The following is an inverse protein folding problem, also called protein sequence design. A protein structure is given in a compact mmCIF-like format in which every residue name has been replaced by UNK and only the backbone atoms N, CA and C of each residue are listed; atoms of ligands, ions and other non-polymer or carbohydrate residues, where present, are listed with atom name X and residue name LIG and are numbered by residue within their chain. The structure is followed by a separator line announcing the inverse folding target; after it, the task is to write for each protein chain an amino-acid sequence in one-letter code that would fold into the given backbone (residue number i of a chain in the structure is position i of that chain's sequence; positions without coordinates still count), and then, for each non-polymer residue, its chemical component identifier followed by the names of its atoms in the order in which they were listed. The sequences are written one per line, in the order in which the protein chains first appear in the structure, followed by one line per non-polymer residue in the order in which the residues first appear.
data_IF_660304530304
#
_entry.id   IF_660304530304
#
_cell.length_a   1.000
_cell.length_b   1.000
_cell.length_c   1.000
_cell.angle_alpha   90.00
_cell.angle_beta   90.00
_cell.angle_gamma   90.00
#
_symmetry.space_group_name_H-M   'P 1'
#
loop_
_entity.id
_entity.type
_entity.pdbx_description
1 polymer ?
#
# COMPACT_ATOMS: atom_id res chain seq x y z
N UNK A 1 20.88 -0.68 -12.74
CA UNK A 1 22.27 -0.91 -12.21
C UNK A 1 22.63 -1.21 -10.81
N UNK A 2 23.17 -2.75 -11.29
CA UNK A 2 23.67 -3.46 -9.98
C UNK A 2 25.31 -3.20 -9.29
N UNK A 3 25.75 -2.87 -8.72
CA UNK A 3 27.16 -2.84 -8.27
C UNK A 3 27.18 -3.80 -7.53
N UNK A 4 28.10 -4.28 -8.61
CA UNK A 4 29.19 -5.46 -8.56
C UNK A 4 29.61 -5.07 -6.86
N UNK A 5 30.04 -6.11 -6.19
CA UNK A 5 29.47 -6.10 -4.39
C UNK A 5 30.56 -6.80 -3.96
N UNK A 6 31.82 -6.99 -5.23
CA UNK A 6 32.93 -8.01 -4.61
C UNK A 6 34.30 -6.67 -3.57
N UNK A 7 34.02 -5.70 -3.82
CA UNK A 7 34.76 -4.63 -2.72
C UNK A 7 34.68 -4.29 -2.05
N UNK A 8 33.38 -4.37 -0.80
CA UNK A 8 32.99 -4.26 0.19
C UNK A 8 33.75 -5.24 1.21
N UNK A 9 34.18 -5.23 2.67
CA UNK A 9 34.90 -5.68 3.80
C UNK A 9 33.62 -5.78 4.71
N UNK A 10 32.39 -4.99 4.65
CA UNK A 10 31.34 -5.33 5.16
C UNK A 10 30.05 -5.00 4.33
N UNK A 11 28.71 -5.32 5.43
CA UNK A 11 27.53 -5.28 4.75
C UNK A 11 26.55 -4.42 5.41
N UNK A 12 25.31 -4.78 4.90
CA UNK A 12 24.13 -3.63 5.66
C UNK A 12 24.59 -3.89 7.01
N UNK A 13 24.32 -5.19 7.35
CA UNK A 13 23.93 -5.28 9.05
C UNK A 13 24.72 -4.74 9.53
N UNK A 14 26.46 -4.21 9.27
CA UNK A 14 26.94 -3.65 10.11
C UNK A 14 26.54 -1.77 9.98
N UNK A 15 26.31 -2.03 8.94
CA UNK A 15 25.76 -0.46 8.80
C UNK A 15 24.67 0.08 9.56
N UNK A 16 23.39 -1.25 9.84
CA UNK A 16 22.52 -1.55 10.91
C UNK A 16 22.87 -1.21 11.97
N UNK A 17 24.29 -1.25 12.62
CA UNK A 17 25.07 -1.53 13.79
C UNK A 17 25.54 0.01 13.86
N UNK A 18 25.95 0.38 13.17
CA UNK A 18 26.72 1.75 13.18
C UNK A 18 25.56 2.94 13.42
N UNK A 19 24.70 2.36 12.42
CA UNK A 19 23.40 3.38 12.75
C UNK A 19 22.88 3.43 14.01
N UNK A 20 22.77 2.09 14.78
CA UNK A 20 22.31 1.96 16.32
C UNK A 20 20.30 1.35 15.69
N UNK A 21 19.91 1.03 15.29
CA UNK A 21 18.82 0.90 14.14
C UNK A 21 18.61 -0.12 15.27
N UNK A 22 16.87 0.16 15.55
CA UNK A 22 16.21 -0.36 16.64
C UNK A 22 15.67 -1.67 15.91
N UNK A 23 16.11 -3.22 15.82
CA UNK A 23 15.29 -3.89 15.76
C UNK A 23 14.00 -4.56 16.36
N UNK A 24 13.10 -4.83 15.95
CA UNK A 24 12.00 -5.49 16.04
C UNK A 24 11.85 -7.06 16.00
N UNK A 25 11.49 -7.69 14.79
CA UNK A 25 11.31 -8.93 14.77
C UNK A 25 11.91 -9.26 12.92
N UNK A 26 13.06 -10.27 13.13
CA UNK A 26 13.51 -10.88 11.98
C UNK A 26 14.22 -9.43 11.59
N UNK A 27 14.00 -9.70 10.77
CA UNK A 27 15.43 -8.36 9.53
C UNK A 27 14.29 -6.65 9.37
N UNK A 28 13.45 -6.73 10.27
CA UNK A 28 12.46 -5.82 10.15
C UNK A 28 12.97 -4.73 12.07
N UNK A 29 13.55 -3.49 11.00
CA UNK A 29 13.58 -2.49 12.19
C UNK A 29 12.93 -1.03 11.96
N UNK A 30 12.91 -0.57 13.45
CA UNK A 30 12.31 0.75 12.85
C UNK A 30 12.87 1.84 11.72
N UNK A 31 12.00 2.76 11.52
CA UNK A 31 12.72 3.46 10.31
C UNK A 31 13.13 4.46 10.60
N UNK A 32 14.40 5.28 10.50
CA UNK A 32 15.31 6.19 10.68
C UNK A 32 14.71 7.06 9.86
N UNK A 33 14.12 7.19 9.15
CA UNK A 33 13.37 7.99 7.86
C UNK A 33 12.06 8.61 8.10
N UNK A 34 11.32 8.10 8.69
CA UNK A 34 10.08 8.75 8.77
C UNK A 34 9.38 8.18 10.15
N UNK A 35 10.44 8.62 11.51
CA UNK A 35 10.31 7.94 12.85
C UNK A 35 9.54 6.53 13.07
N UNK A 36 9.19 5.59 11.99
CA UNK A 36 8.43 4.91 12.66
C UNK A 36 9.01 3.58 13.52
N UNK A 37 8.02 3.20 14.72
CA UNK A 37 8.80 2.54 15.76
C UNK A 37 7.72 1.13 15.39
N UNK A 38 7.39 0.18 14.62
CA UNK A 38 6.81 -1.00 14.35
C UNK A 38 7.71 -1.70 13.64
N UNK A 39 8.84 -1.55 13.16
CA UNK A 39 9.56 -2.13 12.12
C UNK A 39 9.34 -2.58 11.02
N UNK A 40 8.98 -1.03 9.93
CA UNK A 40 8.78 -1.10 8.25
C UNK A 40 9.75 -1.14 7.49
N UNK A 41 10.82 -0.78 8.17
CA UNK A 41 12.22 -1.32 7.70
C UNK A 41 12.66 -2.24 7.31
N UNK A 42 12.23 -2.78 6.43
CA UNK A 42 13.07 -4.55 5.95
C UNK A 42 14.38 -4.11 5.45
N UNK A 43 15.37 -5.11 5.89
CA UNK A 43 16.94 -5.01 5.47
C UNK A 43 16.71 -6.23 4.69
N UNK A 44 17.23 -6.57 3.71
CA UNK A 44 17.86 -7.88 3.06
C UNK A 44 18.68 -7.60 2.72
N UNK A 45 19.38 -8.74 3.77
CA UNK A 45 21.05 -9.23 4.15
C UNK A 45 21.63 -9.73 2.71
N UNK A 46 21.02 -10.35 2.10
CA UNK A 46 21.75 -10.80 0.72
C UNK A 46 22.53 -10.04 -0.15
N UNK A 47 20.94 -9.16 -0.41
CA UNK A 47 21.25 -8.25 -1.31
C UNK A 47 21.99 -6.49 -0.90
N UNK A 48 22.37 -6.42 0.39
CA UNK A 48 22.27 -5.29 1.10
C UNK A 48 21.71 -4.05 0.78
N UNK A 49 20.78 -4.31 0.71
CA UNK A 49 19.39 -3.34 0.68
C UNK A 49 18.74 -2.98 1.63
N UNK A 50 17.87 -2.13 1.65
CA UNK A 50 17.18 -1.75 2.75
C UNK A 50 16.07 -1.20 1.99
N UNK A 51 14.59 -1.38 2.29
CA UNK A 51 13.24 -0.72 2.06
C UNK A 51 12.53 -0.07 3.06
N UNK A 52 11.95 0.85 3.22
CA UNK A 52 10.75 0.74 4.22
C UNK A 52 9.81 0.71 3.54
N UNK A 53 8.74 -0.05 4.45
CA UNK A 53 7.14 -0.51 3.64
C UNK A 53 6.40 0.60 4.17
N UNK A 54 6.95 1.53 4.72
CA UNK A 54 5.81 3.14 5.14
C UNK A 54 5.99 4.27 4.50
N UNK A 55 7.64 4.59 4.10
CA UNK A 55 7.95 5.98 3.20
C UNK A 55 8.79 5.43 2.37
N UNK A 56 8.28 4.34 1.63
CA UNK A 56 9.07 3.75 0.92
C UNK A 56 10.43 4.16 0.73
N UNK A 57 11.58 4.75 1.35
CA UNK A 57 13.08 4.84 1.63
C UNK A 57 13.34 3.54 1.41
N UNK A 58 14.34 3.77 0.37
CA UNK A 58 15.05 2.18 -0.15
C UNK A 58 16.47 2.67 -1.07
N UNK A 59 17.60 1.64 -1.24
CA UNK A 59 18.78 1.60 -1.49
C UNK A 59 19.98 0.61 -0.62
N UNK A 60 20.96 1.15 -1.40
CA UNK A 60 21.78 -0.37 -1.22
C UNK A 60 22.72 0.47 0.59
N UNK A 61 23.60 -0.45 0.87
CA UNK A 61 23.74 -0.44 2.60
C UNK A 61 24.89 1.05 2.34
N UNK A 62 25.62 1.24 1.68
CA UNK A 62 26.13 2.91 1.69
C UNK A 62 24.75 4.05 1.41
N UNK A 63 23.49 4.16 1.23
CA UNK A 63 22.67 4.84 0.82
C UNK A 63 22.07 4.92 2.38
N UNK A 64 21.87 3.96 3.11
CA UNK A 64 20.72 4.24 4.11
C UNK A 64 21.89 4.71 4.98
N UNK A 65 23.46 5.06 5.21
CA UNK A 65 23.81 5.88 6.26
C UNK A 65 24.54 7.29 5.41
N UNK A 66 24.50 7.54 4.08
CA UNK A 66 24.40 8.89 3.34
C UNK A 66 23.27 9.85 3.19
N UNK A 67 21.60 8.78 3.67
CA UNK A 67 20.87 9.65 3.36
C UNK A 67 20.57 10.50 4.50
N UNK A 68 20.92 9.32 5.84
CA UNK A 68 20.65 9.98 7.04
C UNK A 68 21.49 10.90 7.58
N UNK A 69 23.09 10.77 7.10
CA UNK A 69 23.82 11.78 7.96
C UNK A 69 23.79 12.80 6.81
N UNK A 70 23.13 13.11 5.34
CA UNK A 70 23.27 14.01 4.59
C UNK A 70 24.65 14.17 4.22
N UNK A 71 25.21 12.71 4.01
CA UNK A 71 26.68 12.83 3.09
C UNK A 71 26.86 12.68 1.63
N UNK A 72 27.93 12.46 1.04
CA UNK A 72 28.01 11.69 -0.18
C UNK A 72 28.42 9.79 -0.35
N UNK A 73 28.10 8.89 -0.77
CA UNK A 73 28.44 7.77 -0.87
C UNK A 73 29.88 7.33 -0.44
N UNK A 74 30.88 8.66 -1.26
CA UNK A 74 31.77 8.13 -0.74
C UNK A 74 32.35 8.46 0.73
N UNK A 75 32.11 9.84 1.52
CA UNK A 75 31.66 10.22 2.47
C UNK A 75 31.59 8.92 3.56
N UNK A 76 30.25 8.45 3.36
CA UNK A 76 29.83 7.41 4.02
C UNK A 76 30.30 5.83 3.89
N UNK A 77 30.96 6.05 2.85
CA UNK A 77 31.90 4.26 2.74
C UNK A 77 33.00 4.93 3.73
N UNK A 78 33.67 6.29 4.28
CA UNK A 78 34.76 6.21 4.95
C UNK A 78 34.15 6.15 5.62
N UNK A 79 33.30 7.16 6.27
CA UNK A 79 32.84 7.28 8.15
C UNK A 79 32.43 5.73 8.65
N UNK A 80 31.61 4.76 7.53
CA UNK A 80 31.05 3.77 7.43
C UNK A 80 32.64 2.63 8.39
N UNK A 81 33.61 3.08 7.24
CA UNK A 81 34.95 2.29 7.87
C UNK A 81 36.09 2.66 8.44
N UNK A 82 35.99 3.65 9.24
CA UNK A 82 36.16 4.35 10.12
C UNK A 82 35.46 4.26 11.59
N UNK A 83 34.21 3.99 11.81
CA UNK A 83 33.56 3.47 12.64
C UNK A 83 33.59 1.84 13.04
N UNK A 84 33.62 0.77 12.18
CA UNK A 84 34.52 -0.55 12.11
C UNK A 84 35.62 -0.97 12.32
N UNK A 85 36.28 0.37 12.14
CA UNK A 85 37.98 -0.21 12.09
C UNK A 85 38.27 -0.07 13.77
N UNK A 86 37.56 0.85 14.51
CA UNK A 86 37.03 1.72 16.00
C UNK A 86 36.77 -0.27 16.84
N UNK A 87 36.12 -0.79 16.11
CA UNK A 87 35.13 -2.12 16.93
C UNK A 87 35.44 -3.31 16.74
N UNK A 88 36.09 -4.01 17.74
CA UNK A 88 36.32 -5.60 17.37
C UNK A 88 35.83 -6.18 16.33
N UNK A 89 35.95 -6.81 15.49
CA UNK A 89 35.38 -7.51 14.21
C UNK A 89 35.51 -8.88 14.84
N UNK A 90 34.22 -8.93 15.58
CA UNK A 90 33.60 -9.99 15.58
C UNK A 90 33.45 -10.96 14.28
N UNK A 91 34.18 -11.95 13.88
CA UNK A 91 33.87 -12.66 12.41
C UNK A 91 32.85 -13.72 13.10
N UNK A 92 32.21 -13.82 14.34
CA UNK A 92 31.34 -14.85 14.94
C UNK A 92 30.05 -14.76 14.32
N UNK A 93 30.00 -13.56 14.19
CA UNK A 93 28.13 -13.52 13.68
C UNK A 93 27.77 -13.75 12.33
N UNK A 94 28.65 -13.98 11.89
CA UNK A 94 28.42 -14.40 10.09
C UNK A 94 28.10 -16.15 10.05
N UNK A 95 28.86 -16.88 11.34
CA UNK A 95 28.57 -18.44 11.19
C UNK A 95 27.15 -18.50 11.92
N UNK A 96 26.82 -18.03 12.82
CA UNK A 96 25.76 -18.30 13.96
C UNK A 96 24.70 -17.80 13.10
N UNK A 97 24.42 -17.42 12.11
CA UNK A 97 22.83 -17.03 11.25
C UNK A 97 22.54 -18.30 10.83
N UNK A 98 21.62 -19.27 10.77
CA UNK A 98 21.41 -20.45 9.92
C UNK A 98 20.53 -20.06 8.83
N UNK A 99 21.32 -20.56 7.50
CA UNK A 99 21.36 -20.37 6.04
C UNK A 99 19.87 -20.72 5.99
N UNK A 100 18.82 -19.94 6.15
CA UNK A 100 17.42 -20.29 5.97
C UNK A 100 17.46 -20.51 4.26
N UNK A 101 17.39 -21.49 4.10
CA UNK A 101 17.20 -22.29 2.79
C UNK A 101 16.19 -21.04 1.86
N UNK A 102 17.45 -20.74 0.67
CA UNK A 102 16.28 -19.82 -0.55
C UNK A 102 15.53 -20.62 -0.63
N UNK A 103 14.10 -19.91 0.14
CA UNK A 103 12.68 -20.28 -0.45
C UNK A 103 12.51 -19.56 -2.38
N UNK A 104 12.36 -20.92 -2.71
CA UNK A 104 12.34 -21.11 -4.41
C UNK A 104 11.15 -19.78 -4.80
N UNK A 105 11.39 -18.34 -5.28
CA UNK A 105 10.25 -17.14 -5.69
C UNK A 105 10.19 -18.23 -7.12
N UNK A 106 9.00 -18.32 -7.13
CA UNK A 106 7.98 -18.02 -8.60
C UNK A 106 8.74 -17.40 -9.59
N UNK A 107 8.48 -17.61 -10.94
CA UNK A 107 8.36 -16.07 -11.65
C UNK A 107 6.63 -16.21 -11.84
N UNK A 108 6.43 -14.54 -11.67
CA UNK A 108 4.86 -14.27 -11.97
C UNK A 108 4.05 -14.39 -13.20
N UNK A 109 3.24 -15.48 -12.93
CA UNK A 109 2.15 -15.83 -14.14
C UNK A 109 1.85 -14.85 -15.30
N UNK A 110 1.68 -14.81 -16.53
CA UNK A 110 0.78 -14.25 -17.38
C UNK A 110 -0.18 -13.47 -17.11
N UNK A 111 -0.90 -12.34 -16.91
CA UNK A 111 -1.61 -11.63 -16.41
C UNK A 111 -3.00 -12.46 -16.55
N UNK A 112 -3.25 -13.24 -17.81
CA UNK A 112 -4.21 -13.65 -18.42
C UNK A 112 -4.40 -14.80 -17.69
N UNK A 113 -3.38 -15.69 -17.27
CA UNK A 113 -3.53 -16.61 -16.39
C UNK A 113 -4.15 -16.60 -15.17
N UNK A 114 -3.56 -15.48 -14.26
CA UNK A 114 -3.24 -14.77 -13.24
C UNK A 114 -5.32 -14.26 -12.97
N UNK A 115 -5.54 -13.76 -14.01
CA UNK A 115 -7.29 -13.19 -14.08
C UNK A 115 -7.69 -14.61 -13.87
N UNK A 116 -7.86 -15.62 -15.14
CA UNK A 116 -8.58 -17.07 -15.25
C UNK A 116 -8.41 -17.75 -13.87
N UNK A 117 -7.56 -17.55 -13.43
CA UNK A 117 -7.06 -18.21 -11.81
C UNK A 117 -7.92 -17.84 -10.83
N UNK A 118 -8.22 -16.56 -11.10
CA UNK A 118 -8.47 -15.81 -9.99
C UNK A 118 -10.27 -15.31 -10.16
N UNK A 119 -10.83 -15.74 -11.42
CA UNK A 119 -12.27 -15.79 -12.01
C UNK A 119 -12.57 -17.26 -11.14
N UNK A 120 -12.37 -18.15 -11.20
CA UNK A 120 -12.44 -19.41 -10.89
C UNK A 120 -12.73 -19.63 -9.73
N UNK A 121 -11.91 -18.43 -8.72
CA UNK A 121 -11.16 -19.16 -7.42
C UNK A 121 -12.72 -18.33 -6.95
N UNK A 122 -12.90 -17.47 -7.37
CA UNK A 122 -14.11 -16.62 -6.83
C UNK A 122 -15.21 -17.06 -7.27
N UNK A 123 -15.48 -17.63 -8.24
CA UNK A 123 -16.75 -18.55 -8.44
C UNK A 123 -16.52 -19.79 -7.38
N UNK A 124 -15.69 -20.23 -6.66
CA UNK A 124 -16.08 -20.99 -5.99
C UNK A 124 -15.94 -20.49 -4.09
N UNK A 125 -16.29 -19.22 -4.12
CA UNK A 125 -16.20 -18.54 -2.89
C UNK A 125 -17.84 -17.80 -2.40
N UNK A 126 -18.05 -17.84 -1.69
CA UNK A 126 -19.45 -17.00 -1.55
C UNK A 126 -18.86 -15.99 -0.67
N UNK A 127 -19.85 -14.76 -0.86
CA UNK A 127 -19.96 -13.47 0.10
C UNK A 127 -20.71 -13.84 1.67
N UNK A 128 -20.41 -13.93 2.52
CA UNK A 128 -21.24 -13.92 3.90
C UNK A 128 -22.23 -12.96 4.00
N UNK A 129 -23.07 -13.29 4.84
CA UNK A 129 -24.25 -11.97 4.93
C UNK A 129 -23.82 -10.63 5.83
N UNK A 130 -23.09 -10.81 6.90
CA UNK A 130 -21.99 -10.05 7.21
C UNK A 130 -21.51 -8.73 6.42
N UNK A 131 -20.96 -9.48 5.46
CA UNK A 131 -19.54 -8.78 4.55
C UNK A 131 -20.90 -8.08 3.49
N UNK A 132 -21.85 -8.77 2.75
CA UNK A 132 -22.60 -8.26 2.08
C UNK A 132 -23.93 -7.05 2.88
N UNK A 133 -23.50 -6.90 4.00
CA UNK A 133 -24.63 -5.81 5.04
C UNK A 133 -23.72 -4.91 5.11
N UNK A 134 -22.09 -4.72 5.19
CA UNK A 134 -21.25 -4.15 5.35
C UNK A 134 -21.01 -3.33 4.63
N UNK A 135 -20.53 -3.89 3.11
CA UNK A 135 -20.71 -3.39 1.74
C UNK A 135 -22.33 -2.15 1.21
N UNK A 136 -23.10 -2.80 1.77
CA UNK A 136 -24.53 -2.25 1.06
C UNK A 136 -24.94 -0.79 2.41
N UNK A 137 -24.29 -1.06 3.57
CA UNK A 137 -23.96 0.13 4.75
C UNK A 137 -23.36 1.30 3.91
N UNK A 138 -21.61 0.80 3.11
CA UNK A 138 -21.43 1.34 2.14
C UNK A 138 -22.07 2.20 1.42
N UNK A 139 -23.37 2.30 0.92
CA UNK A 139 -23.47 2.64 -0.17
C UNK A 139 -23.45 1.73 -1.61
N UNK A 140 -23.41 0.57 -1.75
CA UNK A 140 -23.33 -0.34 -2.77
C UNK A 140 -24.83 -1.31 -2.75
N UNK A 141 -25.21 -1.57 -4.24
CA UNK A 141 -26.48 -1.70 -4.36
C UNK A 141 -26.00 -3.65 -4.25
N UNK A 142 -26.97 -4.49 -4.43
CA UNK A 142 -26.15 -5.80 -4.65
C UNK A 142 -26.16 -6.00 -5.23
N UNK A 143 -26.35 -5.78 -6.75
CA UNK A 143 -26.26 -5.83 -8.10
C UNK A 143 -24.80 -5.31 -8.05
N UNK A 144 -24.61 -4.30 -7.64
CA UNK A 144 -23.01 -3.70 -7.61
C UNK A 144 -21.71 -4.97 -6.67
N UNK A 145 -22.39 -5.22 -5.88
CA UNK A 145 -21.60 -5.91 -5.36
C UNK A 145 -21.08 -7.05 -5.52
N UNK A 146 -21.91 -8.04 -6.07
CA UNK A 146 -22.22 -8.85 -7.37
C UNK A 146 -21.26 -8.78 -8.51
N UNK A 147 -21.29 -7.39 -9.32
CA UNK A 147 -20.64 -7.31 -10.26
C UNK A 147 -19.09 -7.00 -10.18
N UNK A 148 -19.04 -6.53 -8.87
CA UNK A 148 -17.82 -6.35 -8.62
C UNK A 148 -17.07 -7.49 -7.94
N UNK A 149 -17.72 -8.72 -7.94
CA UNK A 149 -17.08 -9.84 -7.53
C UNK A 149 -16.45 -10.14 -5.39
N UNK A 150 -17.26 -9.07 -5.20
CA UNK A 150 -16.46 -9.55 -3.84
C UNK A 150 -16.69 -10.53 -3.11
N UNK A 151 -16.20 -11.49 -2.23
CA UNK A 151 -16.32 -12.26 -1.76
C UNK A 151 -15.81 -12.44 -0.31
N UNK A 152 -15.95 -13.50 0.52
CA UNK A 152 -15.71 -13.44 1.70
C UNK A 152 -14.00 -14.25 1.71
N UNK A 153 -13.33 -14.49 2.52
CA UNK A 153 -12.35 -14.85 2.76
C UNK A 153 -12.58 -15.83 3.34
N UNK A 154 -12.12 -17.22 3.05
CA UNK A 154 -12.42 -18.46 3.58
C UNK A 154 -11.60 -19.12 4.79
N UNK A 155 -11.88 -19.75 5.73
CA UNK A 155 -11.56 -19.94 6.88
C UNK A 155 -10.85 -21.63 6.94
N UNK A 156 -11.15 -21.96 5.80
CA UNK A 156 -10.99 -23.55 5.83
C UNK A 156 -11.25 -23.95 4.48
N UNK A 157 -10.71 -24.72 4.27
CA UNK A 157 -10.62 -25.83 3.23
C UNK A 157 -9.74 -25.20 1.76
N UNK A 158 -8.47 -24.61 2.35
CA UNK A 158 -7.41 -23.83 1.29
C UNK A 158 -6.72 -24.99 0.21
N UNK A 159 -6.57 -25.99 0.78
CA UNK A 159 -6.06 -26.86 -0.17
C UNK A 159 -6.94 -27.70 -1.19
N UNK A 160 -8.13 -28.04 -0.54
CA UNK A 160 -8.97 -28.38 -1.69
C UNK A 160 -9.18 -27.59 -2.64
N UNK A 161 -9.77 -26.56 -2.20
CA UNK A 161 -9.60 -25.44 -3.24
C UNK A 161 -8.73 -25.13 -4.68
N UNK A 162 -7.41 -24.98 -3.68
CA UNK A 162 -5.87 -24.94 -4.85
C UNK A 162 -6.05 -26.07 -5.93
N UNK A 163 -6.46 -27.61 -4.87
CA UNK A 163 -6.10 -28.74 -5.89
C UNK A 163 -7.10 -29.04 -6.78
N UNK A 164 -8.53 -28.14 -6.20
CA UNK A 164 -9.54 -28.27 -7.30
C UNK A 164 -9.00 -27.19 -8.80
N UNK A 165 -8.64 -26.23 -8.23
CA UNK A 165 -8.07 -25.54 -9.77
C UNK A 165 -7.05 -25.98 -10.54
N UNK A 166 -6.34 -26.73 -9.47
CA UNK A 166 -5.21 -27.20 -10.95
C UNK A 166 -5.61 -28.62 -11.08
N UNK A 167 -6.62 -29.47 -10.81
CA UNK A 167 -6.99 -30.43 -11.34
C UNK A 167 -8.20 -29.90 -12.26
N UNK A 168 -8.32 -28.68 -13.10
CA UNK A 168 -9.57 -28.40 -13.93
C UNK A 168 -8.53 -27.35 -14.58
N UNK A 169 -7.45 -27.43 -14.65
CA UNK A 169 -6.18 -26.78 -15.57
C UNK A 169 -5.99 -25.46 -15.23
N UNK A 170 -6.21 -24.83 -14.05
CA UNK A 170 -6.08 -23.03 -13.75
C UNK A 170 -4.39 -23.59 -13.45
N UNK A 171 -3.72 -22.52 -13.32
CA UNK A 171 -2.15 -22.11 -13.29
C UNK A 171 -2.33 -21.53 -11.93
N UNK A 172 -1.35 -21.99 -11.04
CA UNK A 172 -1.49 -22.11 -9.50
C UNK A 172 0.08 -21.29 -9.34
N UNK A 173 1.00 -22.06 -10.30
CA UNK A 173 2.24 -21.60 -10.02
C UNK A 173 2.35 -20.01 -10.62
N UNK A 174 3.20 -19.07 -9.53
CA UNK A 174 3.55 -17.67 -10.10
C UNK A 174 2.31 -16.71 -10.24
N UNK A 175 0.74 -17.43 -9.38
CA UNK A 175 -0.46 -16.31 -9.05
C UNK A 175 -0.46 -15.93 -7.52
N UNK A 176 -0.35 -14.91 -7.19
CA UNK A 176 0.22 -14.29 -5.96
C UNK A 176 -1.09 -14.81 -5.28
N UNK A 177 -0.22 -15.05 -3.97
CA UNK A 177 -1.07 -15.85 -2.97
C UNK A 177 -1.12 -17.32 -2.70
N UNK A 178 -0.76 -17.44 -3.97
CA UNK A 178 -0.38 -19.22 -3.79
C UNK A 178 0.73 -19.49 -3.40
N UNK A 179 1.35 -20.78 -2.89
CA UNK A 179 2.57 -21.17 -2.96
C UNK A 179 2.56 -22.63 -2.21
N UNK A 180 3.69 -23.19 -1.92
CA UNK A 180 3.76 -24.71 -1.36
C UNK A 180 3.90 -24.56 -0.11
N UNK A 181 3.85 -25.58 0.80
CA UNK A 181 3.34 -25.61 1.83
C UNK A 181 4.68 -26.65 2.58
N UNK A 182 4.98 -26.79 3.39
CA UNK A 182 6.14 -27.47 4.05
C UNK A 182 5.90 -29.25 3.39
N UNK A 183 4.77 -29.94 3.21
CA UNK A 183 4.45 -31.11 2.83
C UNK A 183 4.16 -31.12 0.94
N UNK A 184 4.95 -30.03 0.71
CA UNK A 184 4.93 -29.76 -1.02
C UNK A 184 3.53 -29.78 -1.81
N UNK A 185 2.93 -29.19 -0.66
CA UNK A 185 1.06 -29.04 -1.60
C UNK A 185 1.22 -27.55 -1.70
N UNK A 186 0.77 -27.22 -2.80
CA UNK A 186 -0.51 -26.08 -3.17
C UNK A 186 -1.28 -25.66 -2.66
N UNK A 187 -1.26 -24.31 -1.93
CA UNK A 187 -2.35 -23.75 -1.15
C UNK A 187 -2.12 -22.53 -1.18
N UNK A 188 -2.95 -21.47 -0.41
CA UNK A 188 -3.41 -20.26 -0.87
C UNK A 188 -2.90 -19.04 0.31
N UNK A 189 -2.67 -18.56 0.68
CA UNK A 189 -2.30 -17.67 1.84
C UNK A 189 -3.88 -16.92 2.25
N UNK A 190 -4.50 -17.24 2.96
CA UNK A 190 -5.70 -16.99 3.50
C UNK A 190 -5.47 -17.58 5.18
N UNK A 191 -5.70 -16.76 5.69
CA UNK A 191 -5.27 -17.12 7.15
C UNK A 191 -6.70 -16.83 8.37
N UNK A 192 -6.84 -17.46 8.97
CA UNK A 192 -8.35 -17.08 9.95
C UNK A 192 -8.12 -15.76 10.33
N UNK A 193 -6.97 -15.28 11.19
CA UNK A 193 -6.80 -13.86 11.61
C UNK A 193 -6.73 -12.94 10.51
N UNK A 194 -6.54 -13.09 9.35
CA UNK A 194 -6.95 -12.06 8.36
C UNK A 194 -8.12 -12.08 7.81
N UNK A 195 -9.69 -12.83 8.53
CA UNK A 195 -10.69 -12.91 7.65
C UNK A 195 -11.38 -11.70 7.05
N UNK A 196 -11.97 -11.43 6.48
CA UNK A 196 -12.61 -10.16 5.58
C UNK A 196 -12.96 -10.42 4.07
N UNK A 197 -13.06 -8.81 3.83
CA UNK A 197 -13.85 -9.25 2.48
C UNK A 197 -12.49 -9.22 1.60
N UNK A 198 -13.08 -10.08 0.77
CA UNK A 198 -12.07 -10.03 -0.58
C UNK A 198 -12.42 -9.23 -1.84
N UNK A 199 -11.54 -8.23 -2.41
CA UNK A 199 -11.64 -6.77 -2.93
C UNK A 199 -10.65 -7.29 -4.20
N UNK A 200 -11.19 -7.71 -5.22
CA UNK A 200 -10.18 -7.47 -6.65
C UNK A 200 -9.57 -6.49 -7.26
N UNK A 201 -8.61 -6.41 -7.62
CA UNK A 201 -7.91 -5.05 -8.39
C UNK A 201 -7.65 -5.48 -9.46
N UNK A 202 -8.59 -4.54 -10.22
CA UNK A 202 -8.39 -4.55 -11.56
C UNK A 202 -7.53 -3.62 -12.56
N UNK A 203 -7.59 -4.01 -13.48
CA UNK A 203 -6.53 -3.58 -14.29
C UNK A 203 -7.31 -2.91 -15.31
N UNK A 204 -6.51 -1.24 -16.16
CA UNK A 204 -7.45 -0.86 -17.32
C UNK A 204 -8.12 -1.65 -18.06
N UNK A 205 -7.44 -3.16 -18.37
CA UNK A 205 -8.23 -4.25 -19.17
C UNK A 205 -8.77 -5.34 -19.02
N UNK A 206 -9.58 -4.90 -17.33
CA UNK A 206 -10.48 -5.42 -16.73
C UNK A 206 -9.93 -6.93 -16.18
N UNK A 207 -8.72 -7.01 -16.24
CA UNK A 207 -7.70 -8.36 -15.50
C UNK A 207 -7.72 -8.35 -14.43
N UNK A 208 -8.30 -9.39 -13.40
CA UNK A 208 -7.94 -9.14 -11.99
C UNK A 208 -6.74 -9.36 -11.94
N UNK A 209 -5.50 -8.40 -11.05
CA UNK A 209 -4.22 -8.46 -11.00
C UNK A 209 -3.92 -9.00 -9.90
N UNK A 210 -4.78 -8.95 -8.58
CA UNK A 210 -4.52 -9.36 -7.29
C UNK A 210 -6.11 -9.17 -5.95
N UNK A 211 -5.50 -8.94 -5.18
CA UNK A 211 -6.62 -8.98 -4.03
C UNK A 211 -6.26 -8.15 -3.09
N UNK A 212 -7.05 -6.98 -2.07
CA UNK A 212 -6.87 -6.33 -0.98
C UNK A 212 -7.57 -7.38 -0.29
N UNK A 213 -7.63 -7.85 1.23
CA UNK A 213 -8.27 -8.27 2.03
C UNK A 213 -8.74 -6.92 3.09
N UNK A 214 -10.04 -6.61 3.14
CA UNK A 214 -10.12 -5.88 4.50
C UNK A 214 -10.48 -6.42 5.43
N UNK A 215 -9.32 -6.66 6.46
CA UNK A 215 -9.86 -7.23 7.27
C UNK A 215 -11.40 -7.34 8.38
N UNK A 216 -11.37 -8.30 9.19
CA UNK A 216 -12.88 -7.81 9.98
C UNK A 216 -12.10 -7.54 11.21
N UNK A 217 -11.35 -7.41 11.95
CA UNK A 217 -10.01 -6.94 12.89
C UNK A 217 -9.18 -6.33 12.59
N UNK A 218 -10.54 -4.57 12.68
CA UNK A 218 -9.29 -3.68 12.20
C UNK A 218 -8.02 -3.33 13.46
N UNK A 219 -6.78 -3.44 13.43
CA UNK A 219 -6.01 -2.96 14.32
C UNK A 219 -5.20 -1.24 13.54
N UNK A 220 -4.72 -0.46 14.78
CA UNK A 220 -4.12 0.50 14.52
C UNK A 220 -3.27 0.96 13.17
N UNK A 221 -2.71 -0.31 12.69
CA UNK A 221 -1.68 -1.09 11.52
C UNK A 221 -1.98 -1.70 10.47
N UNK A 222 -3.67 -2.55 10.72
CA UNK A 222 -3.72 -3.29 9.82
C UNK A 222 -5.11 -3.45 9.76
N UNK A 223 -5.57 -2.65 8.21
CA UNK A 223 -7.08 -2.57 7.65
C UNK A 223 -7.09 -3.23 6.66
N UNK A 224 -6.16 -3.09 5.95
CA UNK A 224 -6.41 -3.90 4.18
C UNK A 224 -4.82 -4.34 4.16
N UNK A 225 -5.20 -5.44 3.42
CA UNK A 225 -3.52 -6.70 3.71
C UNK A 225 -3.64 -6.50 2.49
N UNK A 226 -2.41 -7.30 1.83
CA UNK A 226 -2.48 -7.66 -0.21
C UNK A 226 -2.27 -9.28 0.31
N UNK A 227 -3.09 -10.18 -0.67
CA UNK A 227 -2.99 -11.35 -1.30
C UNK A 227 -1.65 -11.61 -1.33
N UNK A 228 -1.24 -11.91 -1.02
CA UNK A 228 0.98 -12.38 -0.93
C UNK A 228 1.26 -13.14 -0.78
N UNK A 229 2.13 -14.11 -1.41
CA UNK A 229 2.67 -15.19 -1.37
C UNK A 229 4.33 -14.94 -1.04
N UNK A 230 4.81 -13.96 -1.50
CA UNK A 230 6.47 -13.69 -1.25
C UNK A 230 7.38 -14.61 -0.27
N UNK A 231 6.71 -14.59 0.85
CA UNK A 231 7.33 -14.91 1.92
C UNK A 231 7.31 -17.03 2.18
N UNK A 232 7.00 -17.47 1.00
CA UNK A 232 6.44 -18.77 0.98
C UNK A 232 6.85 -19.46 -0.24
N UNK A 233 7.29 -20.75 -0.26
CA UNK A 233 7.95 -21.28 -0.74
C UNK A 233 7.04 -21.53 -2.50
N UNK A 234 7.65 -20.99 -3.65
CA UNK A 234 7.40 -21.20 -4.87
C UNK A 234 6.01 -19.90 -4.79
N UNK A 235 6.01 -19.23 -3.94
CA UNK A 235 5.00 -17.97 -3.63
C UNK A 235 6.08 -16.50 -4.41
N UNK A 236 4.77 -15.87 -4.88
CA UNK A 236 5.13 -14.17 -5.35
C UNK A 236 4.60 -13.13 -4.98
N UNK A 237 5.36 -12.09 -5.30
CA UNK A 237 4.46 -11.03 -4.38
C UNK A 237 3.20 -10.47 -5.21
N UNK A 238 2.30 -9.84 -4.80
CA UNK A 238 1.07 -9.20 -5.10
C UNK A 238 1.38 -7.72 -6.08
N UNK A 239 2.71 -7.24 -6.23
CA UNK A 239 3.37 -5.95 -6.52
C UNK A 239 2.49 -4.63 -6.34
N UNK A 240 1.24 -4.65 -5.43
CA UNK A 240 0.75 -3.64 -4.90
C UNK A 240 0.28 -2.76 -6.74
N UNK A 241 -0.70 -3.34 -7.31
CA UNK A 241 -1.12 -3.10 -8.27
C UNK A 241 -2.34 -2.10 -8.31
N UNK A 242 -2.64 -1.25 -9.14
CA UNK A 242 -3.57 -0.58 -9.28
C UNK A 242 -4.97 -0.46 -9.65
N UNK A 243 -5.85 -0.35 -9.14
CA UNK A 243 -7.16 -0.66 -9.37
C UNK A 243 -8.07 -0.05 -10.11
N UNK A 244 -9.03 0.26 -11.29
CA UNK A 244 -9.10 1.41 -12.49
C UNK A 244 -10.92 1.08 -12.43
N UNK A 245 -11.31 1.95 -12.04
CA UNK A 245 -13.12 1.56 -12.33
C UNK A 245 -13.66 3.08 -13.10
N UNK A 246 -14.52 2.57 -13.46
CA UNK A 246 -15.23 3.66 -14.57
C UNK A 246 -14.80 3.68 -16.29
N UNK A 247 -15.17 4.63 -16.73
CA UNK A 247 -14.92 4.86 -17.99
C UNK A 247 -13.32 5.32 -18.91
N UNK A 248 -12.94 4.41 -19.36
CA UNK A 248 -11.52 4.83 -19.83
C UNK A 248 -11.09 5.93 -20.75
N UNK A 249 -12.65 6.77 -21.19
CA UNK A 249 -12.11 7.73 -21.98
C UNK A 249 -12.42 8.73 -21.47
N UNK A 250 -12.71 8.92 -20.23
CA UNK A 250 -12.99 9.86 -19.31
C UNK A 250 -12.10 10.97 -18.85
N UNK A 251 -12.25 11.94 -19.18
CA UNK A 251 -11.62 13.41 -19.83
C UNK A 251 -10.92 13.72 -18.24
N UNK A 252 -11.84 13.58 -17.13
CA UNK A 252 -11.27 13.89 -15.92
C UNK A 252 -11.33 12.72 -14.90
N UNK A 253 -10.27 11.92 -14.36
CA UNK A 253 -10.21 10.81 -13.52
C UNK A 253 -9.69 11.69 -12.51
N UNK A 254 -10.34 10.22 -11.29
CA UNK A 254 -9.88 11.08 -9.84
C UNK A 254 -9.05 9.76 -9.30
N UNK A 255 -8.27 10.14 -8.57
CA UNK A 255 -7.18 9.15 -8.20
C UNK A 255 -7.34 8.99 -6.34
N UNK A 256 -7.59 8.09 -6.13
CA UNK A 256 -7.91 8.09 -4.26
C UNK A 256 -7.05 6.81 -3.77
N UNK A 257 -7.30 6.74 -2.30
CA UNK A 257 -6.80 5.76 -1.57
C UNK A 257 -7.93 4.39 -1.84
N UNK A 258 -7.39 3.10 -1.97
CA UNK A 258 -8.14 2.22 -1.62
C UNK A 258 -9.26 1.66 -2.93
N UNK A 259 -9.39 0.55 -3.27
CA UNK A 259 -10.11 0.23 -4.58
C UNK A 259 -11.74 0.04 -4.27
N UNK A 260 -11.55 -0.26 -2.98
CA UNK A 260 -12.89 -0.78 -2.38
C UNK A 260 -13.88 1.14 -2.15
N UNK A 261 -12.88 1.67 -1.84
CA UNK A 261 -12.98 3.31 -1.97
C UNK A 261 -13.49 4.23 -3.23
N UNK A 262 -12.60 4.00 -4.09
CA UNK A 262 -12.70 4.34 -4.86
C UNK A 262 -14.22 3.38 -6.30
N UNK A 263 -14.25 2.33 -5.78
CA UNK A 263 -15.53 1.87 -5.74
C UNK A 263 -16.37 2.19 -5.82
N UNK A 264 -16.97 2.81 -4.82
CA UNK A 264 -18.12 3.31 -3.56
C UNK A 264 -17.79 4.39 -4.37
N UNK A 265 -17.05 5.37 -4.65
CA UNK A 265 -17.26 6.70 -5.42
C UNK A 265 -17.54 6.89 -6.17
N UNK A 266 -17.26 5.83 -7.42
CA UNK A 266 -17.57 5.15 -8.58
C UNK A 266 -19.21 5.27 -8.49
N UNK A 267 -19.75 5.20 -7.73
CA UNK A 267 -21.01 4.11 -7.93
C UNK A 267 -21.91 5.20 -7.57
N UNK A 268 -21.24 6.05 -6.88
CA UNK A 268 -22.17 7.44 -6.48
C UNK A 268 -22.07 8.36 -6.74
N UNK A 269 -21.21 8.68 -7.72
CA UNK A 269 -20.66 9.86 -8.46
C UNK A 269 -20.45 9.98 -10.36
N UNK A 270 -21.00 8.67 -10.62
CA UNK A 270 -20.03 8.06 -11.64
C UNK A 270 -19.12 8.35 -12.81
N UNK A 271 -18.13 9.26 -12.00
CA UNK A 271 -17.09 9.44 -12.41
C UNK A 271 -15.75 8.39 -12.17
N UNK A 272 -14.46 8.37 -13.06
CA UNK A 272 -13.64 7.43 -12.76
C UNK A 272 -12.89 7.57 -12.03
N UNK A 273 -12.08 6.19 -11.69
CA UNK A 273 -11.59 6.27 -10.60
C UNK A 273 -9.91 5.50 -10.95
N UNK A 274 -8.69 6.49 -10.25
CA UNK A 274 -7.79 5.52 -10.30
C UNK A 274 -7.40 4.94 -8.76
N UNK A 275 -7.08 4.08 -8.07
CA UNK A 275 -7.29 3.46 -6.87
C UNK A 275 -5.40 2.91 -6.43
N UNK A 276 -4.94 3.51 -5.34
CA UNK A 276 -3.72 3.09 -5.20
C UNK A 276 -3.90 2.32 -3.78
N UNK A 277 -3.03 1.11 -3.03
CA UNK A 277 -3.71 0.85 -2.01
C UNK A 277 -3.58 2.29 -0.33
N UNK A 278 -2.30 3.04 -0.92
CA UNK A 278 -2.50 4.09 0.42
C UNK A 278 -1.55 5.25 -0.33
N UNK A 279 -1.19 6.52 -0.08
CA UNK A 279 -0.78 7.50 -0.66
C UNK A 279 0.53 7.64 -1.29
N UNK A 280 1.23 6.65 -0.60
CA UNK A 280 2.89 6.49 -0.71
C UNK A 280 3.05 5.20 -1.89
N UNK A 281 1.95 4.86 -2.52
CA UNK A 281 1.61 2.82 -3.26
C UNK A 281 1.60 3.87 -4.49
N UNK A 282 2.33 4.74 -5.24
CA UNK A 282 2.27 5.63 -6.37
C UNK A 282 3.47 4.87 -7.33
N UNK A 283 3.98 3.79 -7.07
CA UNK A 283 5.02 3.11 -7.93
C UNK A 283 4.50 3.05 -9.12
N UNK A 284 3.45 1.70 -9.37
CA UNK A 284 2.66 1.32 -10.70
C UNK A 284 1.81 2.62 -11.17
N UNK A 285 1.69 3.89 -10.55
CA UNK A 285 0.54 4.59 -11.07
C UNK A 285 1.02 5.17 -12.72
N UNK A 286 2.84 5.66 -12.72
CA UNK A 286 2.55 6.20 -14.07
C UNK A 286 2.42 5.66 -15.36
N UNK A 287 2.40 4.12 -15.21
CA UNK A 287 2.38 3.41 -16.22
C UNK A 287 0.81 3.25 -16.88
N UNK A 288 -0.10 3.79 -15.49
CA UNK A 288 -1.54 3.54 -15.47
C UNK A 288 -1.99 4.72 -16.33
N UNK A 289 -1.42 5.58 -15.53
CA UNK A 289 -1.89 7.23 -16.07
C UNK A 289 -1.19 7.94 -17.43
N UNK A 290 -0.35 7.49 -17.96
CA UNK A 290 0.37 7.18 -19.15
C UNK A 290 -0.69 6.65 -20.75
N UNK A 291 -0.49 5.39 -19.98
CA UNK A 291 -2.18 4.84 -20.70
C UNK A 291 -3.69 5.11 -20.84
N UNK A 292 -3.96 6.14 -19.63
CA UNK A 292 -5.16 6.67 -19.60
C UNK A 292 -4.94 7.83 -20.30
N UNK A 293 -3.92 8.58 -20.08
CA UNK A 293 -4.12 9.91 -21.13
C UNK A 293 -3.87 9.32 -22.90
N UNK A 294 -3.36 8.21 -22.66
CA UNK A 294 -3.66 7.22 -24.65
C UNK A 294 -5.15 7.23 -25.12
N UNK A 295 -5.61 7.08 -24.02
CA UNK A 295 -7.26 7.07 -23.86
C UNK A 295 -8.24 8.38 -24.43
N UNK A 296 -7.52 9.47 -23.69
CA UNK A 296 -8.22 10.66 -24.10
C UNK A 296 -7.96 11.47 -22.87
N UNK A 297 -7.92 10.90 -21.22
CA UNK A 297 -7.78 11.74 -20.09
C UNK A 297 -6.98 13.04 -20.17
N UNK A 298 -7.17 13.57 -19.83
CA UNK A 298 -7.22 15.58 -20.11
C UNK A 298 -6.27 15.98 -18.31
N UNK A 299 -6.91 15.68 -17.22
CA UNK A 299 -6.92 15.86 -15.86
C UNK A 299 -7.16 14.81 -14.89
N UNK A 300 -6.05 15.34 -13.71
CA UNK A 300 -5.86 13.81 -12.69
C UNK A 300 -6.50 15.22 -11.60
N UNK A 301 -7.46 14.13 -10.79
CA UNK A 301 -7.98 14.71 -9.68
C UNK A 301 -7.70 14.48 -8.13
N UNK A 302 -6.64 14.98 -7.29
CA UNK A 302 -5.84 14.16 -6.42
C UNK A 302 -7.21 14.34 -5.26
N UNK A 303 -8.21 12.99 -5.22
CA UNK A 303 -8.95 12.67 -4.04
C UNK A 303 -8.70 11.99 -2.80
N UNK A 304 -7.10 12.06 -2.44
CA UNK A 304 -6.95 11.41 -1.43
C UNK A 304 -7.25 11.84 0.05
N UNK A 305 -7.28 11.52 1.25
CA UNK A 305 -8.11 11.69 2.43
C UNK A 305 -7.31 12.48 2.63
N UNK A 306 -8.28 13.05 3.29
CA UNK A 306 -8.96 14.97 4.26
C UNK A 306 -7.49 14.82 5.03
N UNK A 307 -7.33 13.88 5.66
CA UNK A 307 -5.90 13.90 6.54
C UNK A 307 -4.90 14.61 5.64
N UNK A 308 -4.43 14.38 4.83
CA UNK A 308 -3.84 15.33 4.21
C UNK A 308 -3.34 17.02 4.56
N UNK A 309 -4.63 16.90 4.84
CA UNK A 309 -5.28 18.89 5.23
C UNK A 309 -5.59 18.72 6.91
N UNK A 310 -4.71 17.91 7.41
CA UNK A 310 -5.72 17.55 8.87
C UNK A 310 -5.07 18.74 10.38
N UNK A 311 -5.71 19.11 11.09
CA UNK A 311 -5.18 19.99 11.73
C UNK A 311 -3.80 19.51 12.79
N UNK A 312 -3.15 20.19 13.01
CA UNK A 312 -1.60 19.81 13.42
C UNK A 312 -1.10 20.09 14.82
N UNK A 313 -2.87 21.03 15.69
CA UNK A 313 -2.83 21.39 17.07
C UNK A 313 -2.99 20.30 17.85
N UNK A 314 -2.51 20.54 19.52
CA UNK A 314 -2.20 19.53 19.93
C UNK A 314 -3.96 19.70 20.89
N UNK A 315 -4.80 19.02 20.89
CA UNK A 315 -5.68 19.33 21.43
C UNK A 315 -5.82 18.75 22.71
N UNK A 316 -5.53 17.14 22.36
CA UNK A 316 -5.61 15.97 23.44
C UNK A 316 -4.80 15.17 23.41
N UNK A 317 -3.13 15.23 24.84
CA UNK A 317 -2.47 14.16 24.53
C UNK A 317 -3.06 12.47 24.98
N UNK A 318 -3.04 11.81 23.48
CA UNK A 318 -3.58 10.54 23.72
C UNK A 318 -2.09 9.12 24.18
N UNK A 319 -2.53 8.24 24.67
CA UNK A 319 -1.19 7.12 24.66
C UNK A 319 0.08 7.53 23.58
N UNK A 320 -0.40 7.32 22.66
CA UNK A 320 0.55 7.86 21.43
C UNK A 320 1.81 9.12 21.36
N UNK A 321 0.81 9.98 22.19
CA UNK A 321 1.94 11.45 22.43
C UNK A 321 2.80 10.70 23.66
N UNK A 322 2.96 9.85 24.02
CA UNK A 322 4.09 9.77 25.43
C UNK A 322 5.63 10.24 24.64
N UNK A 323 5.67 11.01 23.47
CA UNK A 323 7.29 11.49 23.15
C UNK A 323 6.65 12.68 23.63
N UNK A 324 5.68 13.13 24.16
CA UNK A 324 5.78 15.10 24.07
C UNK A 324 5.86 15.19 25.68
N UNK A 325 7.32 16.12 25.73
CA UNK A 325 7.46 16.58 26.90
C UNK A 325 6.57 17.68 27.73
N UNK A 326 5.76 18.27 26.50
CA UNK A 326 5.02 19.21 27.18
C UNK A 326 3.90 19.63 26.99
N UNK A 327 3.27 19.48 28.10
CA UNK A 327 1.37 19.00 28.60
C UNK A 327 0.53 19.76 27.53
N UNK A 328 0.78 20.96 26.35
CA UNK A 328 0.25 20.97 25.71
C UNK A 328 1.24 22.10 23.92
N UNK A 329 1.90 21.20 23.27
CA UNK A 329 2.31 22.03 22.57
C UNK A 329 1.74 22.42 21.22
N UNK A 330 1.61 23.76 21.58
CA UNK A 330 0.94 24.50 19.74
C UNK A 330 0.79 23.85 18.72
N UNK A 331 1.85 23.27 18.35
CA UNK A 331 2.01 21.76 17.50
C UNK A 331 2.18 20.33 17.96
N UNK A 332 1.53 19.87 17.55
CA UNK A 332 1.50 17.77 17.88
C UNK A 332 2.34 17.79 16.61
N UNK A 333 3.57 16.95 17.40
CA UNK A 333 4.86 16.62 15.83
C UNK A 333 4.62 15.23 15.75
N UNK A 334 3.64 14.37 16.40
CA UNK A 334 3.04 13.21 15.78
C UNK A 334 2.22 13.59 14.41
N UNK A 335 1.23 14.57 14.52
CA UNK A 335 0.57 15.20 13.86
C UNK A 335 1.00 15.92 12.58
N UNK A 336 1.97 16.38 12.81
CA UNK A 336 2.54 17.07 11.79
C UNK A 336 3.37 16.30 10.80
N UNK A 337 4.04 15.33 11.24
CA UNK A 337 4.33 14.20 10.89
C UNK A 337 3.59 13.43 9.89
N UNK A 338 2.73 12.87 10.73
CA UNK A 338 1.94 12.58 9.91
C UNK A 338 1.41 12.87 8.51
N UNK A 339 0.91 14.35 8.33
CA UNK A 339 0.43 15.00 8.05
C UNK A 339 1.65 15.13 6.53
N UNK A 340 2.76 15.24 6.90
CA UNK A 340 4.02 15.86 6.18
C UNK A 340 4.54 14.54 5.23
N UNK A 341 4.47 13.21 5.90
CA UNK A 341 4.37 11.94 5.02
C UNK A 341 3.44 11.49 4.24
N UNK A 342 2.14 12.34 4.13
CA UNK A 342 1.04 12.19 3.42
C UNK A 342 0.79 13.30 2.19
N UNK A 343 1.72 14.57 2.57
CA UNK A 343 2.14 15.53 1.55
C UNK A 343 2.79 14.96 1.30
N UNK A 344 4.09 14.34 1.03
CA UNK A 344 4.92 13.93 0.08
C UNK A 344 4.22 12.63 -1.03
N UNK A 345 3.29 12.19 -0.09
CA UNK A 345 3.38 11.30 -1.31
C UNK A 345 2.06 11.86 -2.18
N UNK A 346 1.66 12.72 -1.89
CA UNK A 346 0.78 14.12 -3.31
C UNK A 346 1.78 14.03 -3.97
N UNK A 347 2.76 14.91 -3.08
CA UNK A 347 3.69 15.77 -4.25
C UNK A 347 4.51 14.81 -5.41
N UNK A 348 4.51 13.56 -4.83
CA UNK A 348 5.25 12.56 -5.92
C UNK A 348 3.96 12.17 -6.73
N UNK A 349 2.74 12.19 -6.48
CA UNK A 349 1.70 12.37 -7.70
C UNK A 349 1.83 12.85 -8.85
N UNK A 350 1.87 14.88 -8.23
CA UNK A 350 2.14 15.51 -8.56
C UNK A 350 3.62 15.65 -9.70
N UNK A 351 4.73 15.42 -8.82
CA UNK A 351 5.92 14.93 -10.31
C UNK A 351 5.65 14.05 -11.20
N UNK A 352 4.72 12.98 -10.56
CA UNK A 352 4.26 12.00 -12.47
C UNK A 352 3.60 13.10 -12.77
N UNK A 353 2.64 13.42 -12.71
CA UNK A 353 1.67 14.43 -13.53
C UNK A 353 2.36 14.82 -14.51
N UNK A 354 3.24 16.17 -13.67
CA UNK A 354 4.57 16.74 -14.33
C UNK A 354 5.45 16.31 -15.63
N UNK A 355 5.91 14.98 -15.13
CA UNK A 355 6.81 14.29 -16.17
C UNK A 355 6.03 13.87 -17.17
N UNK A 356 4.28 13.40 -17.06
CA UNK A 356 3.82 13.21 -18.10
C UNK A 356 2.69 14.18 -18.95
N UNK A 357 3.03 15.75 -18.35
CA UNK A 357 2.29 16.46 -18.83
C UNK A 357 0.41 16.95 -18.70
N UNK A 358 0.42 16.14 -17.68
CA UNK A 358 -1.09 15.99 -17.25
C UNK A 358 -1.19 16.68 -16.27
N UNK A 359 -2.02 17.84 -16.67
CA UNK A 359 -2.70 18.68 -15.49
C UNK A 359 -3.28 18.05 -14.50
N UNK A 360 -2.83 18.77 -13.07
CA UNK A 360 -3.50 17.83 -11.59
C UNK A 360 -3.99 18.72 -11.37
N UNK A 361 -5.02 19.05 -10.25
CA UNK A 361 -5.83 19.15 -9.61
C UNK A 361 -5.84 18.38 -7.79
N UNK A 362 -5.52 19.81 -7.05
CA UNK A 362 -5.78 18.59 -5.67
C UNK A 362 -7.29 18.98 -5.29
N UNK A 363 -8.07 17.90 -5.01
CA UNK A 363 -9.70 18.32 -4.65
C UNK A 363 -9.26 18.19 -2.53
N UNK A 364 -10.68 19.20 -2.34
CA UNK A 364 -10.66 19.41 -0.45
C UNK A 364 -12.10 19.12 -0.86
N UNK A 365 -12.98 18.89 0.58
CA UNK A 365 -13.91 19.01 0.81
C UNK A 365 -13.34 19.63 2.32
N UNK A 366 -14.89 19.46 3.36
CA UNK A 366 -15.20 20.00 4.66
C UNK A 366 -13.78 20.82 5.55
N UNK A 367 -13.37 21.60 4.73
CA UNK A 367 -12.29 23.00 4.92
C UNK A 367 -12.68 23.77 6.41
N UNK A 368 -12.06 23.72 6.89
CA UNK A 368 -12.39 25.51 8.18
C UNK A 368 -12.36 26.66 6.97
N UNK A 369 -12.23 27.90 8.20
CA UNK A 369 -11.58 29.27 7.91
C UNK A 369 -10.25 29.24 7.39
N UNK A 370 -9.28 27.92 8.25
CA UNK A 370 -7.60 28.58 8.52
C UNK A 370 -7.19 27.53 7.22
N UNK A 371 -8.16 26.76 6.13
CA UNK A 371 -8.10 25.90 5.67
C UNK A 371 -7.37 24.45 5.79
N UNK A 372 -7.96 24.11 6.76
CA UNK A 372 -7.52 22.62 7.62
C UNK A 372 -9.00 22.04 7.64
N UNK A 373 -8.67 21.03 7.31
CA UNK A 373 -9.90 19.67 7.53
C UNK A 373 -10.66 19.88 8.77
N UNK A 374 -11.94 20.44 8.61
CA UNK A 374 -12.63 20.22 10.21
C UNK A 374 -13.04 19.12 10.38
N UNK A 375 -12.61 17.88 10.29
CA UNK A 375 -12.48 16.28 10.79
C UNK A 375 -13.94 15.56 10.43
N UNK A 376 -14.98 16.17 9.18
CA UNK A 376 -15.97 15.21 9.20
C UNK A 376 -16.07 14.13 8.49
N UNK A 377 -15.67 14.02 6.89
CA UNK A 377 -15.80 13.13 6.08
C UNK A 377 -14.41 13.11 5.70
N UNK A 378 -13.72 11.78 6.04
CA UNK A 378 -12.13 11.80 5.81
C UNK A 378 -12.03 11.15 4.30
N UNK A 379 -12.93 10.44 3.95
CA UNK A 379 -12.41 9.75 2.42
C UNK A 379 -13.79 10.28 1.26
N UNK A 380 -13.27 10.67 0.54
CA UNK A 380 -14.30 10.35 -0.81
C UNK A 380 -15.23 9.94 -0.76
N UNK A 381 -15.22 9.17 -0.74
CA UNK A 381 -16.43 8.06 -0.32
C UNK A 381 -17.25 8.24 0.34
N UNK A 382 -17.23 8.80 1.88
CA UNK A 382 -17.57 9.11 2.67
C UNK A 382 -18.17 10.34 2.92
N UNK A 383 -17.80 10.97 1.92
CA UNK A 383 -18.22 12.86 1.26
C UNK A 383 -19.16 12.64 0.71
N UNK A 384 -18.91 11.73 -0.89
CA UNK A 384 -20.36 11.71 -1.88
C UNK A 384 -21.44 11.20 -1.36
N UNK A 385 -21.44 10.06 -0.25
CA UNK A 385 -22.64 9.63 0.49
C UNK A 385 -23.28 10.55 1.41
N UNK A 386 -22.48 11.20 1.51
CA UNK A 386 -23.46 12.56 2.72
C UNK A 386 -23.90 13.21 1.79
N UNK A 387 -23.61 13.85 0.50
CA UNK A 387 -23.90 14.29 -0.50
C UNK A 387 -25.21 14.23 -1.14
N UNK A 388 -25.12 12.56 -1.87
CA UNK A 388 -26.25 12.12 -2.26
C UNK A 388 -27.67 11.72 -0.97
N UNK A 389 -27.23 11.53 0.01
CA UNK A 389 -28.41 11.59 0.97
C UNK A 389 -29.19 12.93 1.39
N UNK A 390 -28.46 14.45 1.08
CA UNK A 390 -29.14 15.67 0.77
C UNK A 390 -29.75 15.77 0.06
N UNK A 391 -29.26 15.61 -0.98
CA UNK A 391 -30.38 15.75 -2.43
C UNK A 391 -31.18 14.57 -2.58
N UNK A 392 -31.28 13.56 -1.84
CA UNK A 392 -32.54 12.82 -1.59
C UNK A 392 -33.39 13.72 -0.67
N UNK A 393 -33.07 14.43 -0.34
CA UNK A 393 -33.85 15.18 0.41
C UNK A 393 -34.22 16.98 0.08
N UNK A 394 -34.00 17.19 -0.92
CA UNK A 394 -34.10 18.19 -2.21
C UNK A 394 -33.50 19.73 -2.05
N UNK A 395 -32.72 19.47 -1.51
CA UNK A 395 -31.10 20.09 -1.67
C UNK A 395 -30.23 20.24 -2.97
N UNK A 396 -30.02 21.39 -3.85
CA UNK A 396 -29.35 21.21 -4.94
C UNK A 396 -28.26 21.44 -4.47
N UNK A 397 -26.95 20.03 -4.72
CA UNK A 397 -25.62 20.33 -4.22
C UNK A 397 -24.58 19.55 -5.67
N UNK A 398 -23.68 20.41 -6.14
CA UNK A 398 -22.84 19.74 -6.77
C UNK A 398 -22.23 18.18 -6.35
N UNK A 399 -21.99 17.67 -7.05
CA UNK A 399 -22.05 16.17 -6.14
C UNK A 399 -20.43 15.68 -5.97
N UNK A 400 -19.08 16.81 -6.44
CA UNK A 400 -18.11 17.21 -6.69
C UNK A 400 -17.04 17.75 -5.65
N UNK A 401 -16.51 17.59 -5.21
CA UNK A 401 -15.65 18.77 -4.56
C UNK A 401 -15.20 19.65 -5.30
N UNK A 402 -14.47 20.85 -5.45
CA UNK A 402 -14.13 21.84 -5.96
C UNK A 402 -12.43 21.44 -5.62
N UNK A 403 -11.93 21.89 -6.86
CA UNK A 403 -10.39 21.73 -6.58
C UNK A 403 -9.86 22.84 -6.42
N UNK A 404 -8.50 22.71 -5.40
CA UNK A 404 -7.68 23.93 -5.24
C UNK A 404 -6.93 24.27 -6.68
N UNK A 405 -6.62 24.83 -7.22
CA UNK A 405 -5.69 25.15 -8.72
C UNK A 405 -4.07 25.19 -7.16
N UNK A 406 -3.33 24.36 -7.86
CA UNK A 406 -1.37 24.60 -7.40
C UNK A 406 -1.06 25.39 -8.11
#
# INVERSE_FOLDING_TARGET
MYYDMSGFDYGILDVVQVLHLRKRRGNYYDCPFCGETHGKLNINVEKNVFRCNRCDASGGMLKLYADLHNVTLSEANQQIREALGKGEYRTDYIKAMPVQEEKATAELAPIEEIHRTYQRMLSMLTLNRKHQEDLQRRGLKPEQIEAQRYRSVPLFGMKKLVKRLAEEGYMVKGVPGFYRDTDGNWTINFKAENSGILIPIVSLDGFIQGFQIRVDHVTDTKKYIWLSSVNYDQGVSSGSPVHVIGDLAAERVYLTEGALKGTIAHYLSGATFVCVAGVNQYRNLKPVLERMKGYGMKQLLEAYDMDKKMKVACNKHDSKCAVCFERSPVICQHKAEKRRIIQNGCNKVYEICRELSLPMNRMVWDMDENGEWNGKHKGIDDYLAAIKQKEGTGAQTSALPKGEQS
#
